data_IF_738570434463
#
_entry.id   IF_738570434463
#
_cell.length_a   1.000
_cell.length_b   1.000
_cell.length_c   1.000
_cell.angle_alpha   90.00
_cell.angle_beta   90.00
_cell.angle_gamma   90.00
#
_symmetry.space_group_name_H-M   'P 1'
#
loop_
_entity.id
_entity.type
_entity.pdbx_description
1 polymer ?
#
# COMPACT_ATOMS: atom_id res chain seq x y z
N UNK A 1 -5.78 -12.29 3.42
CA UNK A 1 -5.06 -13.12 2.62
C UNK A 1 -3.77 -12.32 3.04
N UNK A 2 -2.93 -13.04 3.11
CA UNK A 2 -1.59 -12.79 3.77
C UNK A 2 -0.66 -12.99 2.58
N UNK A 3 0.23 -12.15 1.61
CA UNK A 3 1.13 -12.91 0.63
C UNK A 3 2.20 -11.97 0.68
N UNK A 4 3.37 -12.85 1.29
CA UNK A 4 4.79 -12.50 0.90
C UNK A 4 5.62 -13.00 0.05
N UNK A 5 6.08 -12.34 -0.54
CA UNK A 5 7.04 -12.80 -1.65
C UNK A 5 8.45 -12.04 -1.55
N UNK A 6 9.31 -12.67 -1.32
CA UNK A 6 11.02 -13.04 -1.30
C UNK A 6 11.62 -12.19 0.00
N UNK A 7 10.31 -12.86 1.04
CA UNK A 7 10.44 -12.60 2.44
C UNK A 7 11.25 -13.40 3.03
N UNK A 8 11.93 -13.05 4.41
CA UNK A 8 12.46 -14.31 4.78
C UNK A 8 11.93 -15.43 5.65
N UNK A 9 12.17 -16.71 5.72
CA UNK A 9 11.56 -17.71 6.61
C UNK A 9 10.93 -17.49 7.74
N UNK A 10 11.62 -16.56 8.77
CA UNK A 10 11.45 -16.46 9.88
C UNK A 10 10.47 -15.41 9.94
N UNK A 11 10.32 -14.51 8.89
CA UNK A 11 9.40 -12.95 8.85
C UNK A 11 8.03 -13.86 8.86
N UNK A 12 8.16 -14.98 7.28
CA UNK A 12 6.99 -15.84 7.23
C UNK A 12 6.17 -16.77 8.63
N UNK A 13 6.89 -17.29 9.30
CA UNK A 13 6.73 -17.99 10.23
C UNK A 13 6.45 -16.92 11.68
N UNK A 14 6.70 -16.04 11.66
CA UNK A 14 5.63 -15.00 12.68
C UNK A 14 4.95 -14.42 11.96
N UNK A 15 4.66 -14.08 10.93
CA UNK A 15 3.26 -13.61 9.86
C UNK A 15 2.23 -14.84 10.54
N UNK A 16 2.74 -16.14 10.18
CA UNK A 16 1.51 -16.97 10.53
C UNK A 16 0.97 -17.37 11.71
N UNK A 17 1.65 -17.10 12.67
CA UNK A 17 1.68 -17.53 14.30
C UNK A 17 0.91 -16.23 14.58
N UNK A 18 0.91 -14.88 14.13
CA UNK A 18 0.19 -14.01 14.22
C UNK A 18 -1.14 -13.00 13.68
N UNK A 19 -1.46 -13.54 12.41
CA UNK A 19 -2.07 -13.39 11.83
C UNK A 19 -3.27 -13.98 11.46
N UNK A 20 -4.63 -13.69 11.92
CA UNK A 20 -5.75 -14.37 11.82
C UNK A 20 -6.19 -14.60 10.10
N UNK A 21 -5.24 -15.68 9.75
CA UNK A 21 -5.75 -15.37 8.27
C UNK A 21 -4.54 -16.40 7.37
N UNK A 22 -5.18 -16.45 6.35
CA UNK A 22 -4.43 -17.63 5.38
C UNK A 22 -2.92 -16.66 4.98
N UNK A 23 -1.66 -17.06 5.34
CA UNK A 23 -0.69 -16.60 4.84
C UNK A 23 -0.25 -17.52 3.61
N UNK A 24 -0.13 -17.08 2.74
CA UNK A 24 0.72 -17.68 1.49
C UNK A 24 1.85 -16.74 1.27
N UNK A 25 3.44 -17.72 0.77
CA UNK A 25 4.41 -16.97 0.90
C UNK A 25 5.36 -17.86 -0.46
N UNK A 26 6.37 -16.88 -0.77
CA UNK A 26 7.07 -17.93 -1.69
C UNK A 26 8.62 -16.68 -0.70
N UNK A 27 9.47 -17.40 -0.67
CA UNK A 27 10.88 -17.02 0.39
C UNK A 27 11.74 -16.54 -0.54
N UNK A 28 12.67 -15.65 0.05
CA UNK A 28 13.83 -15.57 -0.83
C UNK A 28 15.09 -15.86 -1.29
N UNK A 29 14.73 -17.53 -0.96
CA UNK A 29 16.17 -19.12 -1.61
C UNK A 29 15.05 -19.33 -2.53
N UNK A 30 13.83 -19.38 -2.91
CA UNK A 30 12.93 -19.40 -4.03
C UNK A 30 13.31 -18.96 -4.92
N UNK A 31 13.07 -19.59 -6.28
CA UNK A 31 13.40 -18.70 -7.47
C UNK A 31 12.39 -17.99 -7.78
N UNK A 32 12.54 -16.73 -8.64
CA UNK A 32 11.60 -15.57 -9.18
C UNK A 32 10.82 -16.86 -9.81
N UNK A 33 10.48 -17.20 -10.58
CA UNK A 33 9.11 -18.31 -11.38
C UNK A 33 8.44 -18.69 -10.19
N UNK A 34 8.96 -18.73 -8.96
CA UNK A 34 7.96 -19.16 -7.92
C UNK A 34 7.11 -18.19 -7.64
N UNK A 35 7.44 -17.22 -7.08
CA UNK A 35 7.49 -15.87 -6.87
C UNK A 35 5.94 -15.69 -7.38
N UNK A 36 6.45 -15.79 -8.86
CA UNK A 36 5.14 -15.12 -9.92
C UNK A 36 3.75 -16.14 -10.13
N UNK A 37 4.84 -17.68 -9.79
CA UNK A 37 3.53 -18.53 -10.07
C UNK A 37 2.31 -18.54 -8.68
N UNK A 38 3.18 -17.85 -7.45
CA UNK A 38 2.24 -18.67 -6.07
C UNK A 38 1.62 -16.72 -5.90
N UNK A 39 1.95 -15.46 -6.87
CA UNK A 39 1.31 -14.73 -6.83
C UNK A 39 -0.11 -14.42 -7.54
N UNK A 40 -0.24 -15.32 -8.60
CA UNK A 40 -0.89 -15.84 -10.10
C UNK A 40 -2.05 -16.56 -9.30
N UNK A 41 -1.38 -17.60 -8.97
CA UNK A 41 -2.67 -18.58 -7.78
C UNK A 41 -3.54 -17.52 -6.63
N UNK A 42 -2.77 -16.61 -6.16
CA UNK A 42 -3.27 -16.25 -5.01
C UNK A 42 -4.47 -15.17 -5.44
N UNK A 43 -4.44 -14.12 -6.52
CA UNK A 43 -5.02 -13.67 -7.42
C UNK A 43 -6.37 -14.48 -7.77
N UNK A 44 -5.79 -15.29 -8.67
CA UNK A 44 -6.74 -15.73 -9.01
C UNK A 44 -7.92 -16.88 -7.80
N UNK A 45 -7.25 -17.44 -6.67
CA UNK A 45 -8.25 -17.79 -5.74
C UNK A 45 -9.12 -16.76 -5.18
N UNK A 46 -8.23 -15.31 -5.01
CA UNK A 46 -8.99 -14.38 -4.48
C UNK A 46 -10.18 -13.76 -5.66
N UNK A 47 -10.22 -13.84 -6.75
CA UNK A 47 -11.37 -14.02 -7.66
C UNK A 47 -12.21 -14.57 -7.83
N UNK A 48 -11.98 -16.02 -7.53
CA UNK A 48 -12.92 -16.80 -7.27
C UNK A 48 -14.12 -16.81 -5.89
N UNK A 49 -13.24 -16.25 -4.75
CA UNK A 49 -14.04 -15.92 -3.65
C UNK A 49 -14.95 -14.63 -3.63
N UNK A 50 -14.26 -13.50 -4.37
CA UNK A 50 -15.42 -12.41 -4.73
C UNK A 50 -16.94 -13.23 -6.00
N UNK A 51 -16.51 -13.67 -6.30
CA UNK A 51 -17.26 -14.34 -7.84
C UNK A 51 -18.73 -15.10 -6.79
N UNK A 52 -17.66 -15.74 -5.35
CA UNK A 52 -18.69 -16.10 -4.54
C UNK A 52 -19.30 -15.26 -3.48
N UNK A 53 -19.47 -13.76 -3.62
CA UNK A 53 -19.91 -13.33 -2.94
C UNK A 53 -19.43 -12.84 -1.73
N UNK A 54 -18.00 -13.12 -1.73
CA UNK A 54 -17.29 -12.59 -0.25
C UNK A 54 -16.20 -11.51 -0.50
N UNK A 55 -16.17 -10.92 0.70
CA UNK A 55 -15.30 -9.71 0.81
C UNK A 55 -13.92 -10.09 0.95
N UNK A 56 -12.92 -9.81 0.32
CA UNK A 56 -11.71 -10.50 0.40
C UNK A 56 -10.74 -9.19 0.46
N UNK A 57 -9.62 -9.36 1.12
CA UNK A 57 -8.57 -8.59 1.66
C UNK A 57 -7.29 -9.08 1.28
N UNK A 58 -6.52 -8.50 0.54
CA UNK A 58 -5.04 -9.22 -0.26
C UNK A 58 -4.10 -8.10 0.79
N UNK A 59 -2.94 -8.53 1.98
CA UNK A 59 -2.24 -7.67 1.97
C UNK A 59 -0.89 -8.23 1.41
N UNK A 60 -0.49 -7.44 0.40
CA UNK A 60 1.47 -7.97 -0.36
C UNK A 60 2.20 -7.47 0.27
N UNK A 61 3.05 -7.97 0.43
CA UNK A 61 4.48 -8.25 1.02
C UNK A 61 5.56 -8.04 0.03
N UNK A 62 6.11 -7.69 -1.30
CA UNK A 62 5.84 -6.28 -1.50
C UNK A 62 5.66 -6.67 -2.69
N UNK A 63 5.20 -5.43 -3.52
CA UNK A 63 4.85 -5.45 -5.09
C UNK A 63 5.50 -4.82 -5.65
N UNK A 64 6.97 -4.15 -5.14
CA UNK A 64 8.30 -4.35 -5.74
C UNK A 64 8.74 -5.27 -6.00
N UNK A 65 8.70 -6.47 -4.85
CA UNK A 65 9.78 -7.57 -4.93
C UNK A 65 8.94 -8.15 -6.40
N UNK A 66 7.63 -8.46 -6.10
CA UNK A 66 7.02 -9.18 -6.85
C UNK A 66 7.04 -8.87 -8.90
N UNK A 67 7.76 -7.38 -8.78
CA UNK A 67 7.54 -6.50 -10.45
C UNK A 67 8.70 -7.13 -10.39
N UNK A 68 10.13 -7.11 -9.78
CA UNK A 68 11.37 -7.88 -10.20
C UNK A 68 11.26 -9.00 -10.68
N UNK A 69 10.39 -10.00 -9.39
CA UNK A 69 10.54 -11.56 -10.08
C UNK A 69 9.93 -11.68 -11.20
N UNK A 70 9.02 -10.89 -11.76
CA UNK A 70 7.92 -10.53 -13.13
C UNK A 70 9.16 -9.85 -14.24
N UNK A 71 9.94 -9.66 -13.95
CA UNK A 71 10.88 -8.69 -14.85
C UNK A 71 12.02 -9.69 -15.15
N UNK A 72 12.60 -10.88 -14.09
CA UNK A 72 12.89 -11.36 -14.86
C UNK A 72 12.55 -12.98 -15.15
N UNK A 73 11.86 -13.25 -15.13
CA UNK A 73 11.17 -14.18 -16.11
C UNK A 73 10.07 -13.85 -17.07
N UNK A 74 9.58 -12.94 -17.43
CA UNK A 74 9.28 -12.32 -18.57
C UNK A 74 10.22 -12.68 -19.99
N UNK A 75 9.76 -13.04 -21.45
CA UNK A 75 11.27 -13.22 -22.10
C UNK A 75 11.32 -11.89 -22.59
N UNK A 76 12.43 -11.32 -22.75
CA UNK A 76 12.99 -9.78 -22.88
C UNK A 76 12.04 -9.32 -24.13
N UNK A 77 11.64 -8.28 -23.98
CA UNK A 77 10.52 -7.77 -25.42
C UNK A 77 11.72 -6.97 -26.36
N UNK A 78 12.89 -6.69 -25.77
CA UNK A 78 13.72 -5.48 -26.70
C UNK A 78 13.81 -4.39 -26.42
N UNK A 79 12.48 -3.67 -25.53
CA UNK A 79 12.03 -2.78 -25.05
C UNK A 79 12.69 -2.12 -23.38
N UNK A 80 13.97 -1.59 -23.51
CA UNK A 80 14.28 -1.41 -21.77
C UNK A 80 13.46 -0.05 -21.60
N UNK A 81 13.02 -0.30 -20.19
CA UNK A 81 12.48 1.55 -19.40
C UNK A 81 13.87 1.57 -19.11
N UNK A 82 13.88 2.78 -18.14
CA UNK A 82 14.78 3.12 -17.45
C UNK A 82 15.31 2.16 -16.17
N UNK A 83 16.29 2.52 -15.87
CA UNK A 83 16.53 0.85 -14.34
C UNK A 83 16.49 -0.45 -14.77
N UNK A 84 16.08 -0.73 -15.95
CA UNK A 84 16.26 -2.25 -16.42
C UNK A 84 15.19 -3.21 -16.64
N UNK A 85 14.02 -1.89 -16.56
CA UNK A 85 12.72 -2.90 -16.49
C UNK A 85 12.15 -3.11 -18.34
N UNK A 86 11.82 -4.79 -18.33
CA UNK A 86 11.42 -4.61 -19.27
C UNK A 86 10.05 -4.02 -19.34
N UNK A 87 9.61 -3.37 -20.97
CA UNK A 87 8.28 -2.87 -21.18
C UNK A 87 7.09 -3.51 -20.51
N UNK A 88 7.48 -4.76 -20.79
CA UNK A 88 6.18 -5.58 -20.54
C UNK A 88 5.91 -6.60 -19.43
N UNK A 89 7.42 -6.44 -18.48
CA UNK A 89 7.25 -6.81 -17.00
C UNK A 89 6.44 -5.92 -16.08
N UNK A 90 5.64 -4.95 -16.26
CA UNK A 90 5.14 -4.25 -15.63
C UNK A 90 3.51 -5.00 -15.41
N UNK A 91 3.49 -5.32 -16.64
CA UNK A 91 2.04 -5.45 -17.17
C UNK A 91 1.06 -6.27 -16.35
N UNK A 92 1.72 -7.55 -15.69
CA UNK A 92 1.24 -8.40 -14.98
C UNK A 92 0.68 -8.06 -13.33
N UNK A 93 1.99 -7.38 -12.49
CA UNK A 93 2.13 -6.80 -11.58
C UNK A 93 0.83 -5.70 -11.33
N UNK A 94 0.67 -4.84 -12.72
CA UNK A 94 -1.01 -3.68 -13.02
C UNK A 94 -1.94 -4.48 -12.53
N UNK A 95 -1.86 -5.62 -13.32
CA UNK A 95 -3.26 -6.34 -13.54
C UNK A 95 -3.67 -6.87 -12.32
N UNK A 96 -2.85 -7.80 -11.73
CA UNK A 96 -2.61 -8.19 -10.03
C UNK A 96 -3.21 -6.88 -9.16
N UNK A 97 -2.79 -5.66 -9.40
CA UNK A 97 -3.08 -4.57 -8.33
C UNK A 97 -4.12 -3.94 -8.54
N UNK A 98 -4.23 -3.92 -10.21
CA UNK A 98 -5.59 -3.31 -10.77
C UNK A 98 -6.95 -4.21 -10.77
N UNK A 99 -6.22 -5.53 -9.83
CA UNK A 99 -7.66 -6.23 -10.20
C UNK A 99 -8.85 -5.81 -9.30
N UNK A 100 -8.42 -4.98 -7.83
CA UNK A 100 -8.94 -4.30 -6.72
C UNK A 100 -10.36 -3.75 -7.35
N UNK A 101 -11.25 -3.90 -6.33
CA UNK A 101 -12.78 -3.83 -6.85
C UNK A 101 -13.45 -4.11 -5.70
N UNK A 102 -15.02 -3.12 -6.61
CA UNK A 102 -15.84 -3.31 -5.75
C UNK A 102 -16.97 -4.06 -6.60
N UNK A 103 -18.29 -5.35 -6.30
CA UNK A 103 -18.78 -5.64 -7.78
C UNK A 103 -20.09 -5.97 -7.38
N UNK A 104 -20.95 -5.52 -8.23
CA UNK A 104 -22.51 -4.68 -8.10
C UNK A 104 -23.06 -5.75 -7.22
N UNK A 105 -22.82 -6.72 -8.00
CA UNK A 105 -23.77 -8.42 -7.10
C UNK A 105 -23.08 -8.81 -5.85
N UNK A 106 -22.65 -8.31 -5.45
CA UNK A 106 -21.99 -8.32 -4.17
C UNK A 106 -20.47 -9.05 -4.29
N UNK A 107 -20.05 -8.95 -3.15
CA UNK A 107 -18.19 -9.15 -3.21
C UNK A 107 -17.11 -8.18 -3.55
N UNK A 108 -16.38 -7.91 -2.98
CA UNK A 108 -15.26 -7.44 -2.86
C UNK A 108 -13.63 -7.62 -2.82
N UNK A 109 -12.65 -7.06 -3.92
CA UNK A 109 -11.40 -7.18 -3.65
C UNK A 109 -10.58 -5.87 -3.19
N UNK A 110 -10.29 -5.96 -2.37
CA UNK A 110 -9.19 -4.96 -1.61
C UNK A 110 -7.75 -5.40 -1.52
N UNK A 111 -6.75 -4.71 -2.29
CA UNK A 111 -5.51 -5.01 -2.33
C UNK A 111 -4.64 -3.47 -1.47
N UNK A 112 -3.90 -4.30 -0.53
CA UNK A 112 -3.19 -3.08 0.32
C UNK A 112 -1.29 -3.97 -0.09
N UNK A 113 -1.03 -3.00 -0.79
CA UNK A 113 0.35 -3.91 -1.40
C UNK A 113 1.78 -2.93 -0.53
N UNK A 114 2.73 -3.36 0.31
CA UNK A 114 3.86 -2.51 0.58
C UNK A 114 4.95 -2.11 -0.91
N UNK A 115 5.23 -1.02 -0.87
CA UNK A 115 6.16 -0.42 -2.12
C UNK A 115 7.58 -0.39 -1.60
N UNK A 116 9.00 -0.77 -1.67
CA UNK A 116 10.23 0.09 -1.40
C UNK A 116 10.44 1.55 -2.25
N UNK A 117 10.35 2.28 -1.21
CA UNK A 117 10.91 4.05 -1.76
C UNK A 117 12.37 4.24 -1.04
N UNK A 118 12.79 5.21 -2.21
CA UNK A 118 14.32 5.43 -1.31
C UNK A 118 15.46 4.14 -1.77
N UNK A 119 15.24 3.39 -2.55
CA UNK A 119 16.37 2.36 -1.94
C UNK A 119 17.26 2.18 -3.15
N UNK A 120 17.38 4.06 -3.54
CA UNK A 120 18.71 4.01 -4.35
C UNK A 120 18.92 3.14 -5.88
N UNK A 121 17.77 2.20 -5.66
CA UNK A 121 17.33 1.79 -7.03
C UNK A 121 16.27 2.01 -8.16
N UNK A 122 17.16 2.59 -9.37
CA UNK A 122 15.91 2.82 -10.08
C UNK A 122 15.29 2.22 -10.81
N UNK A 123 15.10 1.01 -10.86
CA UNK A 123 14.29 -0.24 -11.02
C UNK A 123 13.30 0.09 -10.41
N UNK A 124 13.22 0.31 -8.65
CA UNK A 124 12.39 0.24 -8.06
C UNK A 124 11.39 1.78 -8.01
N UNK A 125 12.10 2.77 -8.42
CA UNK A 125 11.80 4.30 -8.45
C UNK A 125 10.42 4.08 -9.85
N UNK A 126 10.90 3.47 -11.21
CA UNK A 126 10.15 3.05 -12.10
C UNK A 126 8.69 2.35 -11.60
N UNK A 127 9.07 0.87 -10.50
CA UNK A 127 7.98 0.13 -10.52
C UNK A 127 6.90 0.85 -9.13
N UNK A 128 7.55 1.82 -8.84
CA UNK A 128 7.00 2.54 -7.59
C UNK A 128 6.00 3.59 -8.44
N UNK A 129 6.83 4.25 -9.27
CA UNK A 129 6.32 5.32 -10.31
C UNK A 129 4.62 4.93 -10.87
N UNK A 130 4.73 3.64 -11.58
CA UNK A 130 3.72 2.94 -12.18
C UNK A 130 2.99 2.08 -11.17
N UNK A 131 3.62 2.09 -10.40
CA UNK A 131 2.30 1.65 -9.28
C UNK A 131 1.40 2.67 -9.20
N UNK A 132 1.99 3.34 -8.48
CA UNK A 132 1.36 4.39 -8.07
C UNK A 132 0.14 5.22 -8.96
N UNK A 133 0.17 4.54 -9.95
CA UNK A 133 -1.06 4.89 -11.29
C UNK A 133 -2.19 4.71 -11.28
N UNK A 134 -1.84 3.02 -10.61
CA UNK A 134 -2.65 2.21 -10.49
C UNK A 134 -3.40 2.35 -9.21
N UNK A 135 -2.41 2.48 -8.33
CA UNK A 135 -3.28 2.42 -6.60
C UNK A 135 -4.41 4.11 -6.75
N UNK A 136 -5.07 3.41 -5.54
CA UNK A 136 -6.36 4.81 -5.46
C UNK A 136 -5.87 5.41 -3.86
N UNK A 137 -4.94 4.76 -3.40
CA UNK A 137 -4.51 5.54 -1.69
C UNK A 137 -2.79 5.51 -2.00
N UNK A 138 -1.98 6.10 -0.98
CA UNK A 138 -0.91 5.96 -0.70
C UNK A 138 -0.85 6.35 0.60
N UNK A 139 0.00 5.55 1.66
CA UNK A 139 0.53 5.94 2.55
C UNK A 139 1.95 6.09 2.86
N UNK A 140 2.54 6.86 2.78
CA UNK A 140 4.23 7.23 3.19
C UNK A 140 4.44 7.11 4.14
N UNK A 141 5.56 5.96 4.71
CA UNK A 141 6.21 5.97 5.67
C UNK A 141 7.30 6.57 5.84
N UNK A 142 7.99 7.61 6.30
CA UNK A 142 9.04 8.39 7.09
C UNK A 142 10.10 7.69 7.85
N UNK A 143 11.64 7.60 7.61
CA UNK A 143 12.31 7.28 8.26
C UNK A 143 12.87 8.16 9.24
N UNK A 144 12.66 9.71 8.78
CA UNK A 144 13.16 10.43 10.03
C UNK A 144 12.43 10.82 10.63
N UNK A 145 11.32 10.62 10.76
CA UNK A 145 9.63 10.50 11.73
C UNK A 145 10.11 8.96 12.66
N UNK A 146 10.24 7.64 11.83
CA UNK A 146 10.43 6.90 12.76
C UNK A 146 12.11 6.79 13.69
N UNK A 147 13.47 7.61 13.42
CA UNK A 147 14.37 7.61 13.77
C UNK A 147 14.10 8.36 15.29
N UNK A 148 13.29 10.03 15.08
CA UNK A 148 12.83 10.33 16.39
C UNK A 148 11.93 9.49 17.16
N UNK A 149 11.74 8.00 16.65
CA UNK A 149 10.46 7.67 17.65
C UNK A 149 9.08 7.51 18.04
N UNK A 150 9.29 8.66 16.52
CA UNK A 150 7.32 8.59 16.61
C UNK A 150 6.78 8.07 15.62
N UNK A 151 5.66 7.11 16.69
CA UNK A 151 5.27 6.27 15.39
C UNK A 151 3.60 6.44 15.69
N UNK A 152 2.59 6.06 14.57
CA UNK A 152 3.32 5.48 13.12
C UNK A 152 3.90 6.49 12.70
N UNK A 153 5.39 6.55 11.94
CA UNK A 153 5.81 6.96 11.38
C UNK A 153 5.32 7.38 9.79
N UNK A 154 4.31 7.71 10.03
CA UNK A 154 3.53 8.63 9.02
C UNK A 154 3.95 9.88 8.14
N UNK A 155 4.24 9.77 7.29
CA UNK A 155 4.39 11.59 6.29
C UNK A 155 2.87 11.54 5.58
N UNK A 156 2.26 12.04 6.72
CA UNK A 156 0.96 12.62 6.28
C UNK A 156 0.56 13.83 5.34
N UNK A 157 2.00 15.09 4.77
CA UNK A 157 1.71 15.27 3.79
C UNK A 157 1.98 14.70 2.59
N UNK A 158 2.11 13.56 1.96
CA UNK A 158 2.99 12.83 1.03
C UNK A 158 1.73 11.46 0.75
N UNK A 159 0.80 11.88 1.92
CA UNK A 159 -0.32 10.58 1.94
C UNK A 159 -1.35 11.31 1.45
N UNK A 160 -2.34 10.19 0.69
CA UNK A 160 -3.54 10.99 0.30
C UNK A 160 -3.91 9.45 -0.48
N UNK A 161 -5.70 10.23 -0.71
CA UNK A 161 -6.38 9.36 -1.39
C UNK A 161 -7.01 9.81 -2.18
N UNK A 162 -7.31 8.99 -3.86
CA UNK A 162 -8.31 9.66 -4.50
C UNK A 162 -9.76 9.76 -3.96
N UNK A 163 -10.18 10.69 -4.69
CA UNK A 163 -12.36 10.41 -4.43
C UNK A 163 -12.37 10.34 -3.43
N UNK A 164 -11.67 11.07 -2.17
CA UNK A 164 -12.19 11.08 -0.92
C UNK A 164 -13.43 12.07 -0.57
N UNK A 165 -14.25 12.62 -1.66
CA UNK A 165 -14.99 12.73 -1.52
C UNK A 165 -16.53 11.63 -1.56
N UNK A 166 -16.02 10.31 -2.26
CA UNK A 166 -16.77 9.42 -2.41
C UNK A 166 -17.05 8.52 -0.61
N UNK A 167 -15.58 9.19 0.07
CA UNK A 167 -15.48 8.51 1.72
C UNK A 167 -16.11 9.63 2.51
N UNK A 168 -16.22 10.85 2.61
CA UNK A 168 -16.58 11.59 3.59
C UNK A 168 -17.93 12.37 3.03
N UNK A 169 -18.58 13.15 4.44
CA UNK A 169 -19.34 14.30 3.97
C UNK A 169 -19.02 15.41 3.41
N UNK A 170 -19.24 16.35 2.72
CA UNK A 170 -18.91 17.52 2.37
C UNK A 170 -18.38 18.37 3.81
N UNK A 171 -19.04 18.59 5.03
CA UNK A 171 -18.49 19.06 5.78
C UNK A 171 -17.32 18.65 6.36
N UNK A 172 -17.17 17.21 6.64
CA UNK A 172 -16.01 16.67 6.80
C UNK A 172 -14.79 16.64 5.91
N UNK A 173 -15.02 17.12 4.57
CA UNK A 173 -13.91 17.07 3.58
C UNK A 173 -13.74 18.71 3.79
N UNK A 174 -14.15 19.90 4.29
CA UNK A 174 -13.58 21.40 4.43
C UNK A 174 -13.26 21.06 5.85
N UNK A 175 -13.13 20.76 6.73
CA UNK A 175 -12.46 20.63 7.94
C UNK A 175 -11.43 19.81 7.75
N UNK A 176 -11.13 18.69 6.85
CA UNK A 176 -9.75 18.13 6.57
C UNK A 176 -8.87 18.85 6.10
N UNK A 177 -9.96 19.80 4.87
CA UNK A 177 -8.84 20.96 4.44
C UNK A 177 -8.17 21.70 5.02
N UNK A 178 -9.05 22.38 6.16
CA UNK A 178 -8.44 22.93 7.10
C UNK A 178 -7.41 22.72 7.66
N UNK A 179 -7.73 21.35 8.42
CA UNK A 179 -6.45 20.11 9.12
C UNK A 179 -5.11 20.36 8.47
N UNK A 180 -5.00 19.92 7.06
CA UNK A 180 -4.62 19.57 5.71
C UNK A 180 -3.70 20.91 5.50
N UNK A 181 -3.99 22.61 5.30
CA UNK A 181 -3.65 23.47 5.34
C UNK A 181 -3.00 24.05 6.73
N UNK A 182 -3.54 23.42 7.63
CA UNK A 182 -2.99 23.89 8.85
C UNK A 182 -1.08 22.86 9.19
N UNK A 183 -1.45 21.76 8.89
CA UNK A 183 -0.46 20.60 8.97
C UNK A 183 1.09 21.04 7.41
N UNK A 184 0.34 21.70 6.41
CA UNK A 184 1.57 22.31 5.53
C UNK A 184 2.38 23.41 5.82
N UNK A 185 1.69 24.21 6.32
CA UNK A 185 1.79 25.37 7.32
C UNK A 185 2.91 24.94 8.39
N UNK A 186 3.66 23.89 9.12
CA UNK A 186 4.41 23.60 9.84
C UNK A 186 5.51 23.33 9.26
N UNK A 187 6.70 23.57 10.11
CA UNK A 187 8.25 23.62 9.73
C UNK A 187 8.48 22.72 8.81
N UNK A 188 8.16 21.04 9.79
CA UNK A 188 8.59 19.76 9.26
C UNK A 188 7.36 18.70 9.06
N UNK A 189 8.26 17.54 8.49
CA UNK A 189 7.00 16.53 8.58
C UNK A 189 6.64 15.72 9.80
N UNK A 190 7.76 15.90 11.09
CA UNK A 190 7.53 15.41 11.94
C UNK A 190 7.01 16.11 13.07
N UNK A 191 6.73 17.29 12.93
CA UNK A 191 6.05 18.06 13.41
C UNK A 191 4.82 18.24 13.16
N UNK A 192 5.15 18.11 11.97
CA UNK A 192 3.06 17.68 11.28
C UNK A 192 2.44 16.58 12.03
N UNK A 193 3.07 15.12 12.25
CA UNK A 193 2.67 14.21 12.45
C UNK A 193 2.59 13.77 14.16
N UNK A 194 3.54 14.75 14.93
CA UNK A 194 3.61 14.78 16.36
C UNK A 194 2.49 15.98 16.99
N UNK A 195 2.50 16.51 16.10
CA UNK A 195 1.05 17.84 16.38
C UNK A 195 -0.08 16.88 16.10
N UNK A 196 -0.64 16.14 15.03
CA UNK A 196 -1.44 15.53 14.78
C UNK A 196 -1.99 14.25 15.86
N UNK A 197 -0.92 13.50 16.63
CA UNK A 197 -0.81 12.66 17.21
C UNK A 197 -1.35 13.14 18.61
N UNK A 198 -0.93 14.28 19.22
CA UNK A 198 -0.95 15.11 19.90
C UNK A 198 -2.83 15.06 20.21
N UNK A 199 -2.90 16.06 19.53
CA UNK A 199 -4.60 16.41 19.02
C UNK A 199 -5.72 15.08 18.91
N UNK A 200 -5.24 13.91 18.68
CA UNK A 200 -6.07 12.83 18.81
C UNK A 200 -5.57 11.86 19.93
N UNK A 201 -4.86 12.15 20.39
CA UNK A 201 -4.63 10.93 22.00
C UNK A 201 -5.84 11.82 22.90
N UNK A 202 -6.47 12.69 22.74
CA UNK A 202 -7.04 13.60 23.64
C UNK A 202 -8.55 13.28 22.69
N UNK A 203 -8.62 12.68 21.87
CA UNK A 203 -10.35 12.19 21.39
C UNK A 203 -10.16 11.03 20.80
N UNK A 204 -11.67 10.22 21.36
CA UNK A 204 -12.01 8.95 20.94
C UNK A 204 -12.62 8.59 19.85
N UNK A 205 -12.91 9.34 18.74
CA UNK A 205 -13.92 9.70 17.37
C UNK A 205 -13.18 10.14 16.59
N UNK A 206 -13.46 10.98 15.46
CA UNK A 206 -13.00 11.80 14.25
C UNK A 206 -14.50 13.02 14.73
N UNK A 207 -15.48 12.86 14.92
CA UNK A 207 -15.99 13.93 15.42
C UNK A 207 -15.79 14.18 16.18
N UNK A 208 -15.12 13.96 17.36
CA UNK A 208 -15.02 14.62 18.88
C UNK A 208 -13.65 15.54 18.40
N UNK A 209 -13.00 14.73 17.54
CA UNK A 209 -11.10 15.52 17.04
C UNK A 209 -11.75 16.65 16.25
N UNK A 210 -13.31 16.43 15.43
CA UNK A 210 -13.19 17.94 14.21
C UNK A 210 -14.07 19.09 15.28
N UNK A 211 -14.62 18.42 16.46
CA UNK A 211 -15.29 19.32 16.93
C UNK A 211 -14.30 20.01 18.01
N UNK A 212 -13.02 19.28 18.37
CA UNK A 212 -12.58 20.36 19.45
C UNK A 212 -11.63 21.06 18.41
N UNK A 213 -11.31 21.12 17.18
CA UNK A 213 -10.75 22.15 16.05
C UNK A 213 -11.72 23.55 16.39
N UNK A 214 -13.08 23.54 16.62
CA UNK A 214 -13.99 24.31 16.12
C UNK A 214 -13.75 25.41 17.48
N UNK A 215 -13.24 25.01 18.67
CA UNK A 215 -13.27 25.59 20.12
C UNK A 215 -12.06 26.60 20.15
N UNK A 216 -11.49 27.22 19.67
CA UNK A 216 -10.09 27.87 19.62
C UNK A 216 -10.80 30.05 18.54
#
# INVERSE_FOLDING_TARGET
MVLLIDERPEEVTEMQRTVRGEVIASTFDEPPARHVQVAEMVIEKAKRLVEHKKDVVILLDSITRLARAYNTVIPSSGKVLTGGVDAHALEKPKRFFGAARHVEEGGSLTILATALVNTGSKMDEVIYEESKGTGNMEIHLDRKIAEKRTYPAINIRSSGTRREDLLMTEADIQRVWILRKLLHSMDDDTAAIEFLLDKLRDTKTNDEFFQSMKRR
#
